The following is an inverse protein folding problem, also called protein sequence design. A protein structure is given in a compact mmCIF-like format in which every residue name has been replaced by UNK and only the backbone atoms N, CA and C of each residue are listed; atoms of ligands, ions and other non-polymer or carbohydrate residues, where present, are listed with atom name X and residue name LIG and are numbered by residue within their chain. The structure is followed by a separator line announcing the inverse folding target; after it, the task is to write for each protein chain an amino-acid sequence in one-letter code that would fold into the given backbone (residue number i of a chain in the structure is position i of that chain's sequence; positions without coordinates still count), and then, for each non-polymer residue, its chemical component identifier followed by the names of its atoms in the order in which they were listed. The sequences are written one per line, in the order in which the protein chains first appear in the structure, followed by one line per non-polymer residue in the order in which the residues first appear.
data_IF_270346057481
#
_entry.id   IF_270346057481
#
_cell.length_a   1.000
_cell.length_b   1.000
_cell.length_c   1.000
_cell.angle_alpha   90.00
_cell.angle_beta   90.00
_cell.angle_gamma   90.00
#
_symmetry.space_group_name_H-M   'P 1'
#
loop_
_entity.id
_entity.type
_entity.pdbx_description
1 polymer ?
#
# COMPACT_ATOMS: atom_id res chain seq x y z
N UNK A 1 14.17 -49.54 -58.88
CA UNK A 1 15.06 -48.71 -57.58
C UNK A 1 15.04 -47.36 -57.06
N UNK A 2 14.37 -46.86 -58.20
CA UNK A 2 14.46 -45.14 -58.24
C UNK A 2 13.09 -45.25 -57.73
N UNK A 3 12.27 -45.65 -57.86
CA UNK A 3 10.34 -45.03 -57.60
C UNK A 3 10.71 -45.33 -55.98
N UNK A 4 11.06 -46.60 -54.90
CA UNK A 4 11.20 -46.93 -53.57
C UNK A 4 11.53 -45.73 -52.77
N UNK A 5 12.33 -45.02 -53.34
CA UNK A 5 13.23 -43.92 -52.37
C UNK A 5 12.74 -42.68 -52.93
N UNK A 6 11.75 -42.24 -53.89
CA UNK A 6 11.30 -40.75 -53.79
C UNK A 6 10.29 -40.97 -53.23
N UNK A 7 9.53 -42.76 -52.92
CA UNK A 7 8.13 -42.70 -51.80
C UNK A 7 8.81 -42.62 -50.23
N UNK A 8 9.80 -43.32 -49.87
CA UNK A 8 10.43 -42.82 -49.07
C UNK A 8 10.48 -41.16 -48.29
N UNK A 9 11.13 -40.72 -49.52
CA UNK A 9 11.72 -39.47 -49.08
C UNK A 9 10.19 -38.29 -49.11
N UNK A 10 9.34 -38.73 -49.47
CA UNK A 10 7.79 -37.84 -49.77
C UNK A 10 7.08 -38.32 -48.67
N UNK A 11 7.50 -39.87 -47.40
CA UNK A 11 6.92 -40.11 -46.44
C UNK A 11 7.78 -39.26 -45.15
N UNK A 12 9.12 -38.79 -45.39
CA UNK A 12 9.84 -38.90 -44.16
C UNK A 12 9.27 -36.96 -44.32
N UNK A 13 9.11 -36.30 -45.64
CA UNK A 13 8.92 -34.96 -45.61
C UNK A 13 7.51 -34.27 -45.07
N UNK A 14 6.42 -35.46 -44.99
CA UNK A 14 5.26 -35.54 -44.60
C UNK A 14 5.11 -35.10 -42.88
N UNK A 15 6.21 -36.32 -42.60
CA UNK A 15 6.59 -36.38 -41.18
C UNK A 15 7.23 -35.49 -40.50
N UNK A 16 7.90 -34.86 -41.14
CA UNK A 16 8.89 -33.57 -41.04
C UNK A 16 7.71 -32.45 -40.95
N UNK A 17 6.90 -32.01 -41.85
CA UNK A 17 5.86 -31.46 -42.23
C UNK A 17 4.95 -31.00 -40.90
N UNK A 18 4.40 -32.29 -40.69
CA UNK A 18 3.69 -32.29 -39.66
C UNK A 18 3.95 -32.14 -38.14
N UNK A 19 5.02 -32.93 -37.91
CA UNK A 19 5.79 -32.38 -36.97
C UNK A 19 5.95 -30.81 -36.59
N UNK A 20 6.60 -29.99 -38.09
CA UNK A 20 6.89 -28.43 -37.52
C UNK A 20 5.16 -27.81 -37.02
N UNK A 21 4.50 -28.24 -37.87
CA UNK A 21 2.80 -27.45 -37.71
C UNK A 21 2.54 -28.00 -36.25
N UNK A 22 2.77 -29.10 -35.81
CA UNK A 22 2.41 -29.97 -34.17
C UNK A 22 3.09 -28.79 -33.17
N UNK A 23 4.65 -28.04 -33.38
CA UNK A 23 5.11 -27.34 -32.50
C UNK A 23 4.84 -26.17 -32.76
N UNK A 24 4.77 -25.51 -34.14
CA UNK A 24 4.29 -24.32 -33.91
C UNK A 24 2.29 -24.17 -33.21
N UNK A 25 1.40 -24.84 -33.65
CA UNK A 25 0.42 -25.11 -32.85
C UNK A 25 0.20 -25.15 -31.26
N UNK A 26 1.72 -25.67 -31.02
CA UNK A 26 1.77 -25.73 -29.60
C UNK A 26 2.55 -24.52 -28.55
N UNK A 27 3.05 -24.08 -29.58
CA UNK A 27 3.56 -22.50 -30.13
C UNK A 27 2.84 -21.27 -29.55
N UNK A 28 2.13 -21.66 -30.57
CA UNK A 28 0.44 -20.32 -30.71
C UNK A 28 -0.33 -20.73 -28.87
N UNK A 29 -0.49 -22.26 -28.98
CA UNK A 29 -1.38 -22.00 -27.63
C UNK A 29 -0.39 -22.22 -26.23
N UNK A 30 0.44 -21.96 -26.29
CA UNK A 30 1.60 -21.62 -25.15
C UNK A 30 1.42 -20.16 -24.75
N UNK A 31 1.95 -19.29 -25.60
CA UNK A 31 1.72 -17.73 -25.85
C UNK A 31 0.27 -17.56 -25.31
N UNK A 32 -0.79 -18.35 -25.98
CA UNK A 32 -1.93 -17.82 -25.76
C UNK A 32 -2.39 -18.13 -24.08
N UNK A 33 -2.20 -19.00 -23.49
CA UNK A 33 -2.44 -19.59 -22.17
C UNK A 33 -1.81 -18.50 -21.46
N UNK A 34 -0.05 -17.93 -21.59
CA UNK A 34 0.91 -17.54 -20.75
C UNK A 34 0.04 -15.78 -21.17
N UNK A 35 -0.36 -15.21 -21.94
CA UNK A 35 -1.16 -14.22 -22.36
C UNK A 35 -2.11 -14.16 -21.02
N UNK A 36 -3.20 -15.17 -20.97
CA UNK A 36 -4.32 -15.41 -20.78
C UNK A 36 -3.55 -15.12 -18.74
N UNK A 37 -3.34 -16.02 -18.77
CA UNK A 37 -2.53 -15.46 -17.20
C UNK A 37 -2.11 -14.48 -16.56
N UNK A 38 -1.65 -13.81 -17.66
CA UNK A 38 -0.86 -12.26 -17.18
C UNK A 38 -1.67 -11.70 -17.16
N UNK A 39 -2.54 -11.63 -18.18
CA UNK A 39 -4.06 -10.44 -17.85
C UNK A 39 -4.50 -10.47 -16.70
N UNK A 40 -4.92 -12.36 -16.49
CA UNK A 40 -5.52 -12.58 -15.36
C UNK A 40 -5.05 -12.02 -14.13
N UNK A 41 -3.78 -12.06 -13.73
CA UNK A 41 -2.75 -11.67 -13.14
C UNK A 41 -2.89 -9.98 -12.68
N UNK A 42 -2.89 -9.40 -13.62
CA UNK A 42 -2.89 -7.58 -13.94
C UNK A 42 -4.44 -7.04 -13.33
N UNK A 43 -5.37 -7.69 -13.86
CA UNK A 43 -6.66 -7.34 -13.90
C UNK A 43 -6.93 -8.12 -11.88
N UNK A 44 -6.40 -8.97 -11.35
CA UNK A 44 -6.73 -9.30 -9.87
C UNK A 44 -5.76 -8.41 -9.12
N UNK A 45 -4.42 -7.76 -9.37
CA UNK A 45 -3.65 -7.05 -8.81
C UNK A 45 -4.56 -5.38 -8.54
N UNK A 46 -4.41 -4.86 -9.73
CA UNK A 46 -5.47 -4.02 -10.22
C UNK A 46 -6.45 -3.46 -9.05
N UNK A 47 -7.36 -4.33 -8.98
CA UNK A 47 -8.49 -4.60 -8.27
C UNK A 47 -7.77 -4.63 -6.57
N UNK A 48 -7.07 -5.75 -5.96
CA UNK A 48 -6.49 -5.24 -5.17
C UNK A 48 -5.83 -4.00 -4.86
N UNK A 49 -5.39 -3.40 -5.54
CA UNK A 49 -4.72 -1.72 -5.16
C UNK A 49 -6.29 -1.54 -4.68
N UNK A 50 -6.85 -1.38 -5.95
CA UNK A 50 -7.86 -0.82 -5.48
C UNK A 50 -8.57 -0.38 -4.45
N UNK A 51 -8.86 -1.47 -3.75
CA UNK A 51 -9.20 -1.99 -2.40
C UNK A 51 -8.29 -0.89 -1.26
N UNK A 52 -6.99 -1.05 -1.32
CA UNK A 52 -5.91 -0.82 -0.67
C UNK A 52 -6.06 0.77 -0.53
N UNK A 53 -6.49 1.21 -1.77
CA UNK A 53 -6.78 3.04 -1.92
C UNK A 53 -8.17 3.48 -1.28
N UNK A 54 -9.23 2.58 -1.54
CA UNK A 54 -10.69 3.08 -0.85
C UNK A 54 -10.14 2.57 0.31
N UNK A 55 -9.76 1.55 0.95
CA UNK A 55 -9.19 1.56 2.92
C UNK A 55 -8.53 3.05 2.86
N UNK A 56 -7.42 3.34 2.02
CA UNK A 56 -6.55 4.55 2.86
C UNK A 56 -7.64 5.86 2.30
N UNK A 57 -7.96 5.99 1.75
CA UNK A 57 -9.07 7.07 1.77
C UNK A 57 -10.34 7.01 2.34
N UNK A 58 -11.30 6.11 3.07
CA UNK A 58 -11.98 5.74 4.43
C UNK A 58 -11.38 5.88 5.70
N UNK A 59 -9.55 5.73 5.99
CA UNK A 59 -8.78 6.03 7.14
C UNK A 59 -8.99 7.77 6.96
N UNK A 60 -8.68 8.05 5.96
CA UNK A 60 -8.02 9.60 5.72
C UNK A 60 -9.27 10.82 6.36
N UNK A 61 -10.51 10.21 6.01
CA UNK A 61 -11.94 10.95 5.94
C UNK A 61 -12.10 10.50 7.11
N UNK A 62 -11.99 9.52 7.91
CA UNK A 62 -12.53 9.37 9.23
C UNK A 62 -11.57 8.96 10.16
N UNK A 63 -9.86 9.21 10.40
CA UNK A 63 -8.99 9.46 11.65
C UNK A 63 -9.67 10.14 12.81
N UNK A 64 -10.30 10.82 13.00
CA UNK A 64 -10.71 11.76 14.34
C UNK A 64 -11.25 11.09 15.17
N UNK A 65 -11.90 10.25 14.32
CA UNK A 65 -13.28 9.04 15.25
C UNK A 65 -12.45 7.98 15.56
N UNK A 66 -13.24 6.93 16.33
CA UNK A 66 -12.64 5.32 17.11
C UNK A 66 -12.66 4.48 15.70
N UNK A 67 -12.10 4.48 14.91
CA UNK A 67 -11.95 3.69 13.54
C UNK A 67 -11.01 2.31 14.16
N UNK A 68 -11.93 1.54 14.05
CA UNK A 68 -11.60 0.30 14.14
C UNK A 68 -11.41 -0.45 12.65
N UNK A 69 -10.44 -1.82 12.86
CA UNK A 69 -10.22 -2.47 11.65
C UNK A 69 -11.48 -2.92 11.31
N UNK A 70 -12.00 -3.46 11.97
CA UNK A 70 -13.60 -4.20 11.38
C UNK A 70 -14.14 -3.31 10.66
N UNK A 71 -14.66 -1.73 10.95
CA UNK A 71 -14.82 -0.86 10.64
C UNK A 71 -14.21 -0.19 8.72
N UNK A 72 -13.11 -0.45 8.95
CA UNK A 72 -12.14 -0.21 7.76
C UNK A 72 -12.34 -1.63 6.86
N UNK A 73 -12.32 -2.68 6.74
CA UNK A 73 -12.75 -3.85 6.02
C UNK A 73 -14.07 -3.80 5.68
N UNK A 74 -15.14 -3.67 6.80
CA UNK A 74 -16.65 -3.78 6.23
C UNK A 74 -16.80 -2.79 5.45
N UNK A 75 -16.06 -1.36 5.34
CA UNK A 75 -16.52 -0.44 4.53
C UNK A 75 -16.17 -0.62 2.74
N UNK A 76 -15.39 -1.55 2.36
CA UNK A 76 -14.83 -2.53 1.33
C UNK A 76 -15.26 -3.35 0.97
N UNK A 77 -16.05 -4.13 2.03
CA UNK A 77 -17.02 -5.50 2.33
C UNK A 77 -15.73 -6.65 2.13
N UNK A 78 -14.66 -6.30 2.72
CA UNK A 78 -13.79 -7.63 2.74
C UNK A 78 -13.61 -8.01 4.41
N UNK A 79 -12.88 -9.50 4.65
CA UNK A 79 -12.85 -10.15 6.00
C UNK A 79 -11.66 -9.09 6.36
N UNK A 80 -11.53 -9.42 8.08
CA UNK A 80 -10.28 -8.66 8.24
C UNK A 80 -8.98 -9.02 7.95
N UNK A 81 -8.98 -10.55 7.59
CA UNK A 81 -7.86 -11.10 7.12
C UNK A 81 -7.66 -11.01 5.74
N UNK A 82 -8.15 -10.73 5.01
CA UNK A 82 -8.02 -9.71 3.56
C UNK A 82 -7.73 -8.36 3.50
N UNK A 83 -8.33 -7.53 4.42
CA UNK A 83 -7.80 -6.14 4.78
C UNK A 83 -5.91 -5.93 5.39
N UNK A 84 -5.70 -6.92 6.24
CA UNK A 84 -4.50 -7.27 6.87
C UNK A 84 -3.99 -7.33 5.81
N UNK A 85 -3.75 -8.24 4.93
CA UNK A 85 -2.91 -8.91 4.18
C UNK A 85 -2.90 -8.25 2.92
N UNK A 86 -3.25 -7.29 2.49
CA UNK A 86 -3.70 -6.09 1.47
C UNK A 86 -2.92 -4.93 1.78
N UNK A 87 -2.82 -4.71 3.09
CA UNK A 87 -2.24 -3.42 3.69
C UNK A 87 -0.92 -3.90 3.86
N UNK A 88 -0.48 -5.41 4.19
CA UNK A 88 0.93 -5.97 3.93
C UNK A 88 1.65 -5.94 3.28
N UNK A 89 0.71 -6.51 2.37
CA UNK A 89 1.27 -6.63 0.81
C UNK A 89 1.91 -5.78 -0.22
N UNK A 90 1.04 -4.50 -0.17
CA UNK A 90 1.37 -3.67 -1.06
C UNK A 90 1.78 -2.18 0.19
N UNK A 91 1.53 -2.07 1.14
CA UNK A 91 2.48 -0.75 1.84
C UNK A 91 3.00 -1.46 3.47
N UNK A 92 3.49 -2.75 3.20
CA UNK A 92 4.50 -3.15 4.33
C UNK A 92 3.74 -2.57 6.13
N UNK A 93 2.48 -2.51 5.67
CA UNK A 93 2.20 -1.83 7.00
C UNK A 93 0.74 -2.90 7.35
N UNK A 94 -0.10 -2.81 8.56
CA UNK A 94 -1.18 -2.67 8.88
C UNK A 94 -2.35 -1.75 9.15
N UNK A 95 -3.27 -1.84 8.79
CA UNK A 95 -4.59 -0.55 8.65
C UNK A 95 -4.49 0.02 9.76
N UNK A 96 -3.83 -0.16 10.82
CA UNK A 96 -4.36 0.45 12.43
C UNK A 96 -3.46 1.19 12.28
N UNK A 97 -1.63 0.38 11.69
CA UNK A 97 -0.35 1.17 12.32
C UNK A 97 -0.22 2.45 11.16
N UNK A 98 -1.27 2.21 9.96
CA UNK A 98 -1.26 3.15 9.03
C UNK A 98 -2.02 4.80 9.59
N UNK A 99 -3.09 4.08 10.07
CA UNK A 99 -4.28 5.07 10.57
C UNK A 99 -3.38 5.74 12.07
N UNK A 100 -2.45 4.93 12.29
CA UNK A 100 -1.70 5.89 13.58
C UNK A 100 -0.77 6.90 13.39
N UNK A 101 -0.18 6.63 11.85
CA UNK A 101 0.81 6.78 11.33
C UNK A 101 0.45 8.46 11.12
N UNK A 102 -0.70 8.44 10.00
CA UNK A 102 -1.57 9.18 9.76
C UNK A 102 -1.92 10.36 11.30
N UNK A 103 -2.57 9.51 11.91
CA UNK A 103 -2.81 10.81 12.95
C UNK A 103 -1.85 11.55 13.89
N UNK A 104 -0.82 10.81 13.56
CA UNK A 104 0.75 11.75 14.05
C UNK A 104 1.25 12.67 13.35
N UNK A 105 1.06 12.49 11.85
CA UNK A 105 1.14 13.90 10.72
C UNK A 105 0.05 14.67 10.84
N UNK A 106 -0.75 14.39 11.60
CA UNK A 106 -2.40 15.29 11.59
C UNK A 106 -1.98 16.48 12.58
N UNK A 107 -1.44 15.39 13.61
CA UNK A 107 -1.18 16.14 14.52
C UNK A 107 0.71 17.09 15.10
N UNK A 108 1.19 16.03 14.02
CA UNK A 108 2.67 17.18 13.61
C UNK A 108 2.44 18.04 13.09
N UNK A 109 0.85 18.58 12.10
CA UNK A 109 1.00 19.59 11.41
C UNK A 109 -0.09 21.06 12.08
N UNK A 110 -0.56 20.40 12.93
CA UNK A 110 -1.42 21.27 14.26
C UNK A 110 -0.45 21.80 15.11
N UNK A 111 0.78 21.51 15.49
CA UNK A 111 1.59 21.49 16.38
C UNK A 111 2.65 22.59 15.66
N UNK A 112 2.61 22.79 14.37
CA UNK A 112 3.50 23.79 13.57
C UNK A 112 2.97 25.10 13.67
N UNK A 113 1.04 24.94 13.32
CA UNK A 113 0.40 25.58 12.67
C UNK A 113 -0.50 26.49 13.81
N UNK A 114 -0.53 25.73 15.14
CA UNK A 114 -1.63 26.57 16.13
C UNK A 114 -0.76 26.48 17.32
N UNK A 115 -1.43 27.33 18.21
CA UNK A 115 -0.93 27.02 19.44
C UNK A 115 -1.56 26.52 20.39
N UNK A 116 -2.34 25.55 20.12
CA UNK A 116 -3.23 24.47 20.67
C UNK A 116 -2.40 23.81 22.02
N UNK A 117 -3.18 23.64 22.70
CA UNK A 117 -2.84 23.21 24.15
C UNK A 117 -2.36 21.50 23.51
N UNK A 118 -1.26 20.49 24.03
CA UNK A 118 -0.53 19.87 23.42
C UNK A 118 -1.59 18.31 23.92
N UNK A 119 -2.63 18.74 24.77
CA UNK A 119 -4.13 18.01 25.31
C UNK A 119 -5.17 17.95 24.12
N UNK A 120 -5.32 19.44 23.76
CA UNK A 120 -6.30 19.35 22.65
C UNK A 120 -5.96 19.00 21.29
N UNK A 121 -4.51 18.97 20.73
CA UNK A 121 -4.26 18.27 19.40
C UNK A 121 -4.27 16.97 19.58
N UNK A 122 -4.02 16.22 20.41
CA UNK A 122 -3.95 14.58 20.59
C UNK A 122 -5.69 14.33 20.16
N UNK A 123 -6.85 15.25 20.98
CA UNK A 123 -7.52 14.72 21.02
C UNK A 123 -8.52 15.00 19.43
N UNK A 124 -7.85 16.12 18.60
CA UNK A 124 -8.16 16.68 17.60
C UNK A 124 -7.30 15.60 16.20
N UNK A 125 -6.41 15.16 16.52
CA UNK A 125 -5.60 14.38 15.82
C UNK A 125 -6.29 12.64 16.30
N UNK A 126 -7.82 12.83 17.16
CA UNK A 126 -7.83 11.52 17.20
C UNK A 126 -7.90 10.33 17.85
N UNK A 127 -6.73 10.52 19.03
CA UNK A 127 -6.30 10.10 19.95
C UNK A 127 -7.22 10.54 21.23
N UNK A 128 -7.60 9.60 22.01
CA UNK A 128 -8.43 9.33 22.99
C UNK A 128 -7.55 9.28 24.15
N UNK A 129 -6.22 9.20 24.25
CA UNK A 129 -5.30 9.23 25.34
C UNK A 129 -3.87 10.15 25.41
N UNK A 130 -3.75 10.45 25.89
CA UNK A 130 -2.42 11.94 25.57
C UNK A 130 -1.51 11.16 25.94
N UNK A 131 -1.45 10.44 27.12
CA UNK A 131 0.06 9.62 27.40
C UNK A 131 0.44 8.45 26.35
N UNK A 132 -0.65 7.97 25.87
CA UNK A 132 -0.37 7.08 24.24
C UNK A 132 0.37 7.98 23.23
N UNK A 133 -1.10 8.81 23.19
CA UNK A 133 -0.22 10.04 21.63
C UNK A 133 1.20 10.54 22.49
N UNK A 134 1.62 11.19 23.68
CA UNK A 134 2.59 11.22 23.35
C UNK A 134 4.36 10.58 23.72
N UNK A 135 3.55 9.39 24.07
CA UNK A 135 4.81 8.10 23.94
C UNK A 135 5.09 8.29 22.23
N UNK A 136 4.35 7.58 21.70
CA UNK A 136 4.35 7.58 20.28
C UNK A 136 4.33 8.66 19.09
N UNK A 137 4.17 9.71 19.70
CA UNK A 137 4.89 10.77 18.97
C UNK A 137 6.58 10.84 19.17
N UNK A 138 6.79 10.76 20.51
CA UNK A 138 8.19 10.83 20.80
C UNK A 138 8.82 9.93 19.70
N UNK A 139 8.02 8.63 20.12
CA UNK A 139 8.87 7.25 19.03
C UNK A 139 9.21 7.64 17.53
N UNK A 140 7.75 8.10 17.19
CA UNK A 140 8.08 8.60 15.47
C UNK A 140 8.77 9.89 15.42
N UNK A 141 8.69 11.05 16.19
CA UNK A 141 9.83 12.01 15.81
C UNK A 141 11.06 11.96 16.33
N UNK A 142 11.34 11.47 17.68
CA UNK A 142 12.23 11.50 18.41
C UNK A 142 12.17 12.66 19.82
N UNK A 143 10.89 13.59 19.36
CA UNK A 143 11.29 14.59 20.42
C UNK A 143 9.59 14.59 20.98
N UNK A 144 9.51 14.81 22.37
CA UNK A 144 7.95 15.24 22.61
C UNK A 144 7.26 16.27 21.90
N UNK A 145 5.72 16.50 22.01
CA UNK A 145 5.57 17.21 21.15
C UNK A 145 5.18 18.54 21.64
N UNK A 146 5.80 19.29 22.84
CA UNK A 146 6.16 20.30 23.28
C UNK A 146 7.32 20.93 22.43
N UNK A 147 8.71 20.15 22.52
CA UNK A 147 9.94 19.71 22.02
C UNK A 147 9.62 19.97 20.26
N UNK A 148 8.75 19.66 20.20
CA UNK A 148 8.75 19.53 18.47
C UNK A 148 8.12 20.78 18.48
N UNK A 149 7.33 21.05 18.35
CA UNK A 149 6.95 22.85 19.21
C UNK A 149 7.63 23.78 18.75
N UNK A 150 8.06 23.84 20.03
CA UNK A 150 9.45 24.72 20.13
C UNK A 150 10.54 24.44 19.04
N UNK A 151 10.99 23.43 18.75
CA UNK A 151 12.03 23.73 17.79
C UNK A 151 11.54 24.46 16.21
N UNK A 152 10.28 23.58 15.86
CA UNK A 152 9.18 24.28 14.84
C UNK A 152 9.47 25.78 14.65
N UNK A 153 8.90 26.13 16.05
CA UNK A 153 8.61 27.88 16.33
C UNK A 153 10.51 28.37 15.83
N UNK A 154 11.46 28.08 16.26
CA UNK A 154 13.04 28.28 16.64
C UNK A 154 13.40 28.38 14.87
N UNK A 155 13.11 27.49 13.92
CA UNK A 155 13.42 27.23 12.44
C UNK A 155 12.52 28.58 11.30
N UNK A 156 11.53 28.97 12.03
CA UNK A 156 10.36 29.96 11.81
C UNK A 156 10.52 31.62 12.28
N UNK A 157 10.85 31.59 13.54
CA UNK A 157 12.02 32.99 13.75
C UNK A 157 13.05 32.52 13.61
N UNK A 158 13.60 33.30 12.50
CA UNK A 158 15.44 33.40 12.34
C UNK A 158 15.72 34.01 13.32
N UNK A 159 15.16 34.43 14.52
CA UNK A 159 15.67 35.10 15.38
C UNK A 159 16.21 34.86 16.67
N UNK A 160 17.49 34.84 17.12
CA UNK A 160 18.38 33.97 18.24
C UNK A 160 17.78 34.60 19.44
N UNK A 161 17.03 35.34 19.84
CA UNK A 161 16.20 35.93 21.12
C UNK A 161 15.39 34.86 21.96
N UNK A 162 14.64 34.17 21.21
CA UNK A 162 13.52 33.25 21.65
C UNK A 162 14.10 31.92 22.51
N UNK A 163 14.96 32.11 23.61
CA UNK A 163 15.34 31.11 24.07
C UNK A 163 14.80 30.47 25.83
N UNK A 164 13.44 30.38 25.40
CA UNK A 164 13.16 29.90 27.04
C UNK A 164 11.77 29.72 26.28
N UNK A 165 11.53 27.97 26.01
CA UNK A 165 10.57 27.32 26.43
C UNK A 165 11.00 26.09 27.82
N UNK A 166 10.47 26.88 28.40
CA UNK A 166 10.08 26.21 30.20
C UNK A 166 8.83 25.17 29.84
#
# INVERSE_FOLDING_TARGET
MIKIMETQENEIIRELSTLALLQNLWLIFYENVKLSDKEKMQTVDEAAQKRVQLMMQYIHENYKHGLSLNEIASHIGVSKSTALHLFQRFLHTTPVNYLIEYRLQAASRLLKNTNKKVKTIAYESGFHNVDYFCRLFKKRYHLTPSEYRCTCLKVLSADPSLQTCK
#
